data_IF_304766363236
#
_entry.id   IF_304766363236
#
_cell.length_a   1.000
_cell.length_b   1.000
_cell.length_c   1.000
_cell.angle_alpha   90.00
_cell.angle_beta   90.00
_cell.angle_gamma   90.00
#
_symmetry.space_group_name_H-M   'P 1'
#
loop_
_entity.id
_entity.type
_entity.pdbx_description
1 polymer ?
#
# COMPACT_ATOMS: atom_id res chain seq x y z
N UNK A 1 -25.97 -3.53 28.93
CA UNK A 1 -25.57 -4.38 27.93
C UNK A 1 -26.69 -5.58 27.79
N UNK A 2 -27.61 -5.24 26.85
CA UNK A 2 -28.98 -6.50 26.82
C UNK A 2 -28.00 -8.33 26.44
N UNK A 3 -27.14 -8.09 25.71
CA UNK A 3 -26.95 -8.89 25.17
C UNK A 3 -25.19 -9.23 24.39
N UNK A 4 -24.25 -10.20 24.73
CA UNK A 4 -22.78 -9.97 24.22
C UNK A 4 -22.60 -11.06 23.66
N UNK A 5 -22.06 -11.70 22.68
CA UNK A 5 -22.01 -12.96 21.57
C UNK A 5 -20.01 -12.92 22.44
N UNK A 6 -19.32 -14.23 22.54
CA UNK A 6 -18.21 -14.33 23.11
C UNK A 6 -17.08 -14.05 22.30
N UNK A 7 -17.50 -13.74 20.72
CA UNK A 7 -16.47 -13.11 20.57
C UNK A 7 -16.29 -11.59 20.49
N UNK A 8 -17.52 -10.76 21.31
CA UNK A 8 -17.33 -9.40 21.73
C UNK A 8 -16.47 -9.32 22.82
N UNK A 9 -16.67 -10.90 24.00
CA UNK A 9 -16.62 -10.34 25.30
C UNK A 9 -14.97 -10.69 25.05
N UNK A 10 -14.52 -11.26 23.91
CA UNK A 10 -13.12 -11.65 23.99
C UNK A 10 -12.23 -10.40 23.56
N UNK A 11 -13.59 -9.21 22.49
CA UNK A 11 -12.55 -8.06 21.92
C UNK A 11 -12.54 -7.20 23.04
N UNK A 12 -13.54 -6.81 23.90
CA UNK A 12 -14.00 -6.06 25.14
C UNK A 12 -13.18 -6.31 26.37
N UNK A 13 -13.05 -7.49 26.65
CA UNK A 13 -12.16 -8.16 27.82
C UNK A 13 -13.24 -8.35 29.11
N UNK A 14 -14.84 -7.99 28.52
CA UNK A 14 -15.91 -8.29 29.24
C UNK A 14 -16.21 -9.91 29.03
N UNK A 15 -16.55 -9.97 30.78
CA UNK A 15 -16.94 -11.90 31.09
C UNK A 15 -18.72 -11.75 30.69
N UNK A 16 -19.30 -12.75 31.40
CA UNK A 16 -20.68 -12.95 31.18
C UNK A 16 -21.30 -12.30 32.37
N UNK A 17 -20.66 -11.56 33.15
CA UNK A 17 -21.35 -10.74 34.56
C UNK A 17 -21.77 -9.10 33.62
N UNK A 18 -20.92 -8.86 32.65
CA UNK A 18 -21.34 -7.66 32.32
C UNK A 18 -22.67 -7.58 31.80
N UNK A 19 -23.49 -8.49 31.38
CA UNK A 19 -25.23 -8.37 30.97
C UNK A 19 -25.75 -7.70 32.04
N UNK A 20 -26.63 -6.71 31.79
CA UNK A 20 -27.41 -5.83 32.45
C UNK A 20 -27.18 -4.74 33.55
N UNK A 21 -25.42 -4.50 32.80
CA UNK A 21 -24.51 -3.06 32.84
C UNK A 21 -24.34 -2.41 32.80
N UNK A 22 -23.91 -1.03 32.23
CA UNK A 22 -24.19 -0.22 30.99
C UNK A 22 -22.50 -0.82 30.09
N UNK A 23 -22.49 -0.52 29.32
CA UNK A 23 -21.61 -0.86 27.95
C UNK A 23 -20.12 0.18 28.55
N UNK A 24 -20.16 1.38 29.07
CA UNK A 24 -19.39 2.20 29.82
C UNK A 24 -18.72 1.55 31.13
N UNK A 25 -18.99 0.77 31.91
CA UNK A 25 -18.04 -0.17 32.43
C UNK A 25 -17.12 -0.99 31.87
N UNK A 26 -17.28 -1.55 30.86
CA UNK A 26 -16.52 -2.46 30.05
C UNK A 26 -15.48 -1.62 28.95
N UNK A 27 -16.26 -0.49 28.52
CA UNK A 27 -15.01 0.30 27.49
C UNK A 27 -15.68 1.62 27.83
N UNK A 28 -14.40 2.51 28.55
CA UNK A 28 -14.64 3.70 28.74
C UNK A 28 -14.31 4.61 27.89
N UNK A 29 -13.47 4.34 26.36
CA UNK A 29 -13.48 5.13 25.34
C UNK A 29 -13.86 6.02 25.02
N UNK A 30 -13.33 7.20 24.74
CA UNK A 30 -13.99 8.52 24.93
C UNK A 30 -14.90 8.64 22.75
N UNK A 31 -13.95 7.68 22.07
CA UNK A 31 -14.37 7.84 21.05
C UNK A 31 -16.27 6.60 20.77
N UNK A 32 -16.01 5.69 21.77
CA UNK A 32 -16.67 4.93 21.80
C UNK A 32 -18.40 5.44 22.37
N UNK A 33 -17.94 6.37 23.51
CA UNK A 33 -19.11 6.66 24.13
C UNK A 33 -19.71 7.82 22.83
N UNK A 34 -19.11 8.52 22.23
CA UNK A 34 -19.57 9.42 21.35
C UNK A 34 -20.45 8.83 19.80
N UNK A 35 -19.57 7.39 19.54
CA UNK A 35 -20.26 6.74 18.43
C UNK A 35 -21.46 6.20 18.93
N UNK A 36 -21.55 5.73 20.39
CA UNK A 36 -22.91 5.15 20.86
C UNK A 36 -23.80 6.67 20.83
N UNK A 37 -23.69 7.42 21.58
CA UNK A 37 -24.72 8.74 21.72
C UNK A 37 -25.24 9.00 20.47
N UNK A 38 -24.13 9.26 18.99
CA UNK A 38 -24.37 10.10 17.70
C UNK A 38 -25.62 8.89 17.49
N UNK A 39 -24.81 7.00 17.51
CA UNK A 39 -26.18 6.50 16.61
C UNK A 39 -27.08 5.83 17.13
N UNK A 40 -27.48 6.79 18.94
CA UNK A 40 -28.78 7.05 19.05
C UNK A 40 -29.59 8.06 18.76
N UNK A 41 -28.88 9.22 18.33
CA UNK A 41 -29.68 10.39 18.01
C UNK A 41 -29.83 10.01 16.06
N UNK A 42 -28.64 9.75 15.74
CA UNK A 42 -29.16 10.24 13.90
C UNK A 42 -29.91 8.30 13.42
N UNK A 43 -29.19 7.68 14.49
CA UNK A 43 -30.19 6.29 14.03
C UNK A 43 -28.64 4.65 13.59
N UNK A 44 -27.55 5.23 13.10
CA UNK A 44 -26.28 4.75 13.13
C UNK A 44 -25.19 5.94 12.98
N UNK A 45 -24.15 4.75 13.49
CA UNK A 45 -22.68 5.87 13.44
C UNK A 45 -21.38 4.19 13.40
N UNK A 46 -20.52 4.78 12.93
CA UNK A 46 -19.21 4.00 12.51
C UNK A 46 -17.79 4.63 13.01
N UNK A 47 -17.49 3.75 13.92
CA UNK A 47 -15.82 4.22 14.17
C UNK A 47 -14.77 3.15 13.49
N UNK A 48 -13.68 3.30 13.66
CA UNK A 48 -12.44 2.57 13.42
C UNK A 48 -11.97 2.47 14.84
N UNK A 49 -11.24 1.44 15.33
CA UNK A 49 -10.58 1.06 16.51
C UNK A 49 -9.40 0.33 16.17
N UNK A 50 -7.98 0.84 16.83
CA UNK A 50 -7.14 -1.07 17.26
C UNK A 50 -7.67 -1.23 18.36
N UNK A 51 -7.36 -2.41 18.48
CA UNK A 51 -7.76 -3.20 19.25
C UNK A 51 -6.90 -4.27 19.60
N UNK A 52 -5.75 -4.66 20.24
CA UNK A 52 -4.87 -6.39 20.21
C UNK A 52 -3.77 -6.10 19.02
N UNK A 53 -3.05 -4.97 18.31
CA UNK A 53 -3.00 -5.11 17.30
C UNK A 53 -3.49 -5.35 15.72
N UNK A 54 -4.58 -5.57 15.94
CA UNK A 54 -5.73 -5.39 14.71
C UNK A 54 -6.57 -4.16 15.13
N UNK A 55 -7.03 -4.16 13.93
CA UNK A 55 -7.88 -2.99 13.16
C UNK A 55 -9.08 -3.44 12.97
N UNK A 56 -10.55 -2.94 14.01
CA UNK A 56 -12.05 -3.27 13.59
C UNK A 56 -12.68 -2.09 13.07
N UNK A 57 -13.44 -2.37 12.12
CA UNK A 57 -14.33 -1.47 11.83
C UNK A 57 -15.74 -1.85 12.80
N UNK A 58 -15.87 -0.65 13.97
CA UNK A 58 -17.01 -0.92 14.90
C UNK A 58 -18.49 -0.26 14.03
N UNK A 59 -19.51 -0.51 13.69
CA UNK A 59 -21.50 -0.51 13.38
C UNK A 59 -21.94 -0.42 14.86
N UNK A 60 -22.05 0.82 15.00
CA UNK A 60 -23.11 1.17 15.58
C UNK A 60 -24.75 1.57 15.21
N UNK A 61 -26.04 0.88 15.54
CA UNK A 61 -27.09 0.88 14.95
C UNK A 61 -28.07 1.03 16.06
N UNK A 62 -29.02 1.75 15.91
CA UNK A 62 -30.33 2.16 16.71
C UNK A 62 -31.52 1.23 16.35
N UNK A 63 -31.87 0.66 17.48
CA UNK A 63 -32.66 -0.99 17.52
C UNK A 63 -34.08 0.35 18.18
N UNK A 64 -35.27 0.17 17.50
CA UNK A 64 -36.32 0.62 17.69
C UNK A 64 -37.36 0.00 17.55
N UNK A 65 -38.29 -0.05 18.25
CA UNK A 65 -39.70 -0.99 17.71
C UNK A 65 -41.10 -0.11 18.35
N UNK A 66 -41.89 -0.09 17.61
CA UNK A 66 -43.36 0.62 17.59
C UNK A 66 -42.94 2.38 17.97
N UNK A 67 -41.79 2.85 17.51
CA UNK A 67 -41.70 4.56 17.70
C UNK A 67 -40.52 4.44 18.98
N UNK A 68 -40.44 3.66 19.70
CA UNK A 68 -39.57 3.30 20.89
C UNK A 68 -38.50 2.91 20.15
N UNK A 69 -37.02 3.54 21.25
CA UNK A 69 -35.31 3.33 21.36
C UNK A 69 -35.30 1.87 21.95
N UNK A 70 -35.41 1.03 21.78
CA UNK A 70 -34.65 -0.42 23.10
C UNK A 70 -33.34 -0.18 23.31
N UNK A 71 -32.48 0.53 22.44
CA UNK A 71 -30.99 0.22 22.02
C UNK A 71 -30.35 0.60 21.20
N UNK A 72 -29.36 0.13 21.34
CA UNK A 72 -28.04 0.47 19.59
C UNK A 72 -26.99 -1.05 19.91
N UNK A 73 -27.38 -1.72 19.06
CA UNK A 73 -26.22 -2.97 18.46
C UNK A 73 -25.06 -2.15 17.77
N UNK A 74 -24.07 -3.22 18.16
CA UNK A 74 -22.60 -2.91 17.72
C UNK A 74 -22.52 -4.01 17.40
N UNK A 75 -22.04 -3.77 15.79
CA UNK A 75 -21.31 -5.17 15.38
C UNK A 75 -19.40 -4.74 15.10
N UNK A 76 -18.92 -5.51 15.39
CA UNK A 76 -17.37 -5.42 15.20
C UNK A 76 -17.04 -6.53 14.28
N UNK A 77 -16.08 -5.60 13.33
CA UNK A 77 -15.73 -6.99 12.04
C UNK A 77 -14.12 -5.95 12.02
N UNK A 78 -13.43 -7.18 12.18
CA UNK A 78 -11.86 -7.26 12.03
C UNK A 78 -11.64 -7.01 10.15
N UNK A 79 -10.51 -5.58 9.94
CA UNK A 79 -10.78 -4.81 8.88
C UNK A 79 -8.71 -5.26 8.97
N UNK A 80 -8.91 -5.76 9.80
CA UNK A 80 -6.99 -5.59 9.52
C UNK A 80 -6.37 -5.81 8.37
N UNK A 81 -6.49 -6.90 7.22
CA UNK A 81 -6.17 -7.04 6.27
C UNK A 81 -6.33 -6.16 5.23
N UNK A 82 -7.92 -5.59 5.70
CA UNK A 82 -8.27 -4.76 4.35
C UNK A 82 -7.40 -2.76 4.90
N UNK A 83 -7.31 -2.87 5.99
CA UNK A 83 -6.74 -1.38 6.13
C UNK A 83 -4.88 -2.00 6.12
N UNK A 84 -4.56 -3.18 6.67
CA UNK A 84 -3.03 -2.84 5.63
C UNK A 84 -3.08 -2.69 4.41
N UNK A 85 -3.77 -3.71 3.87
CA UNK A 85 -3.90 -3.46 2.46
C UNK A 85 -3.66 -1.99 1.52
N UNK A 86 -5.23 -1.53 2.02
CA UNK A 86 -5.52 0.23 1.88
C UNK A 86 -3.94 0.86 1.86
N UNK A 87 -3.27 0.81 3.34
CA UNK A 87 -2.25 1.62 3.83
C UNK A 87 -0.94 0.99 2.41
N UNK A 88 -0.91 -0.32 2.61
CA UNK A 88 0.35 -0.57 1.30
C UNK A 88 -0.29 0.08 -0.07
N UNK A 89 -1.04 0.02 -0.45
CA UNK A 89 -1.43 0.74 -2.08
C UNK A 89 -1.09 2.55 -1.06
N UNK A 90 -1.69 3.11 -0.72
CA UNK A 90 -1.31 4.51 -0.69
C UNK A 90 -0.10 5.30 -0.59
N UNK A 91 0.83 4.18 0.51
CA UNK A 91 2.16 4.00 0.62
C UNK A 91 3.32 3.86 -1.04
N UNK A 92 2.78 2.64 -1.76
CA UNK A 92 3.10 2.29 -2.42
C UNK A 92 2.64 3.78 -3.90
N UNK A 93 1.63 4.41 -3.83
CA UNK A 93 0.97 5.60 -5.23
C UNK A 93 2.12 6.73 -4.41
N UNK A 94 2.17 7.30 -3.05
CA UNK A 94 2.99 7.93 -2.54
C UNK A 94 4.38 7.93 -2.75
N UNK A 95 5.05 6.47 -3.00
CA UNK A 95 6.63 6.54 -3.50
C UNK A 95 6.60 6.56 -4.69
N UNK A 96 5.86 6.10 -5.66
CA UNK A 96 5.91 5.90 -7.06
C UNK A 96 5.57 7.37 -7.02
N UNK A 97 5.05 8.17 -6.77
CA UNK A 97 4.95 10.08 -7.35
C UNK A 97 6.51 10.34 -7.20
N UNK A 98 6.81 9.89 -5.93
CA UNK A 98 8.26 10.51 -5.53
C UNK A 98 9.38 10.28 -6.29
N UNK A 99 9.58 8.82 -6.57
CA UNK A 99 10.27 8.35 -7.45
C UNK A 99 10.12 8.96 -9.18
N UNK A 100 9.01 9.26 -9.71
CA UNK A 100 8.45 9.73 -10.85
C UNK A 100 9.44 11.36 -10.94
N UNK A 101 9.13 11.85 -9.52
CA UNK A 101 9.13 13.54 -9.59
C UNK A 101 10.71 13.90 -9.57
N UNK A 102 11.27 13.30 -9.22
CA UNK A 102 12.94 13.61 -8.40
C UNK A 102 13.52 13.49 -10.20
N UNK A 103 13.66 12.45 -11.12
CA UNK A 103 14.08 12.24 -12.48
C UNK A 103 13.59 13.41 -13.24
N UNK A 104 12.35 13.79 -13.48
CA UNK A 104 11.61 14.89 -14.51
C UNK A 104 11.94 15.90 -13.91
N UNK A 105 12.01 16.62 -12.59
CA UNK A 105 12.31 17.50 -11.99
C UNK A 105 13.74 17.88 -12.53
N UNK A 106 14.53 17.08 -12.95
CA UNK A 106 16.39 17.15 -13.23
C UNK A 106 16.25 17.18 -14.97
N UNK A 107 15.59 16.41 -15.70
CA UNK A 107 14.92 16.83 -16.95
C UNK A 107 14.21 17.87 -17.31
N UNK A 108 13.67 18.93 -16.21
CA UNK A 108 12.70 20.10 -16.13
C UNK A 108 13.80 21.04 -16.35
N UNK A 109 14.44 21.09 -15.09
CA UNK A 109 15.96 21.94 -14.79
C UNK A 109 16.95 22.00 -15.61
N UNK A 110 17.38 20.94 -16.25
CA UNK A 110 18.19 20.74 -17.47
C UNK A 110 17.94 21.42 -18.72
N UNK A 111 16.59 21.12 -18.95
CA UNK A 111 16.01 21.64 -20.13
C UNK A 111 15.53 22.99 -20.08
N UNK A 112 15.30 24.01 -19.38
CA UNK A 112 15.09 25.27 -19.24
C UNK A 112 16.27 26.05 -18.64
N UNK A 113 17.80 25.47 -18.33
CA UNK A 113 18.84 25.80 -18.64
C UNK A 113 19.59 26.18 -20.24
N UNK A 114 19.50 24.84 -20.91
CA UNK A 114 19.67 24.81 -21.88
C UNK A 114 18.77 26.40 -22.65
N UNK A 115 17.69 25.96 -22.50
CA UNK A 115 16.35 26.85 -23.09
C UNK A 115 16.89 28.42 -22.90
N UNK A 116 16.96 28.92 -21.99
CA UNK A 116 17.42 30.31 -21.40
C UNK A 116 18.84 30.62 -22.15
N UNK A 117 19.95 29.55 -22.31
CA UNK A 117 21.53 29.83 -22.76
C UNK A 117 22.24 30.48 -21.52
N UNK A 118 21.78 29.59 -20.45
CA UNK A 118 22.62 30.07 -19.24
C UNK A 118 23.89 28.85 -19.14
N UNK A 119 23.99 27.83 -19.96
CA UNK A 119 24.85 26.63 -19.95
C UNK A 119 25.69 27.17 -21.29
N UNK A 120 27.24 26.94 -20.85
CA UNK A 120 27.41 27.14 -22.11
C UNK A 120 28.05 26.07 -22.96
N UNK A 121 28.26 26.82 -24.34
CA UNK A 121 28.67 25.54 -25.24
C UNK A 121 29.18 24.34 -25.39
N UNK A 122 30.21 24.07 -24.35
CA UNK A 122 31.04 23.11 -23.71
C UNK A 122 30.67 22.15 -23.06
N UNK A 123 29.19 22.63 -22.24
CA UNK A 123 28.78 21.83 -21.29
C UNK A 123 27.37 21.77 -21.89
N UNK A 124 26.96 21.79 -23.10
CA UNK A 124 25.85 21.44 -23.27
C UNK A 124 25.15 20.06 -23.74
N UNK A 125 26.38 19.39 -24.25
CA UNK A 125 26.28 17.95 -24.44
C UNK A 125 26.43 17.26 -23.02
N UNK A 126 26.52 17.64 -21.89
CA UNK A 126 26.39 17.04 -20.63
C UNK A 126 24.84 17.08 -20.12
N UNK A 127 24.17 18.28 -20.46
CA UNK A 127 23.03 19.08 -19.88
C UNK A 127 22.14 18.04 -20.94
N UNK A 128 22.12 17.70 -22.18
CA UNK A 128 21.46 16.81 -23.16
C UNK A 128 21.52 15.27 -22.56
N UNK A 129 23.11 14.57 -22.28
CA UNK A 129 23.41 13.51 -21.97
C UNK A 129 22.39 13.25 -20.51
N UNK A 130 22.41 13.94 -19.38
CA UNK A 130 21.66 14.14 -18.26
C UNK A 130 20.27 14.05 -18.51
N UNK A 131 19.51 14.74 -19.58
CA UNK A 131 17.79 14.50 -20.02
C UNK A 131 17.45 13.60 -20.69
N UNK A 132 18.88 12.55 -21.11
CA UNK A 132 18.33 11.17 -21.88
C UNK A 132 18.31 9.92 -20.70
N UNK A 133 19.63 10.37 -19.86
CA UNK A 133 19.34 9.10 -18.78
C UNK A 133 18.48 9.26 -17.91
N UNK A 134 17.88 10.34 -17.25
CA UNK A 134 16.84 10.54 -16.38
C UNK A 134 15.95 10.45 -17.35
N UNK A 135 15.42 10.34 -18.55
CA UNK A 135 14.30 10.02 -19.46
C UNK A 135 14.19 8.25 -19.05
N UNK A 136 15.45 7.50 -19.59
CA UNK A 136 15.61 6.06 -19.77
C UNK A 136 15.44 5.67 -18.28
N UNK A 137 15.80 6.52 -16.99
CA UNK A 137 15.10 5.91 -15.61
C UNK A 137 13.48 5.77 -15.35
N UNK A 138 13.38 6.69 -15.97
CA UNK A 138 11.87 6.92 -15.82
C UNK A 138 10.88 5.95 -16.40
N UNK A 139 11.35 5.77 -17.97
CA UNK A 139 10.71 4.33 -19.18
C UNK A 139 11.21 3.33 -17.84
N UNK A 140 12.10 2.98 -17.27
CA UNK A 140 12.49 1.87 -16.76
C UNK A 140 11.86 1.47 -15.38
N UNK A 141 11.38 2.35 -15.07
CA UNK A 141 10.71 2.45 -13.45
C UNK A 141 9.06 2.32 -13.92
N UNK A 142 8.75 3.19 -15.16
CA UNK A 142 7.58 2.74 -15.38
C UNK A 142 7.08 1.36 -15.83
N UNK A 143 8.44 0.54 -16.56
CA UNK A 143 7.94 -1.17 -16.60
C UNK A 143 8.48 -1.24 -15.60
N UNK A 144 8.91 -1.09 -14.62
CA UNK A 144 8.88 -2.01 -12.97
C UNK A 144 7.38 -2.03 -12.38
N UNK A 145 6.84 -0.97 -12.67
CA UNK A 145 5.74 -0.54 -11.59
C UNK A 145 4.67 -1.18 -13.15
N UNK A 146 4.33 -1.40 -14.42
CA UNK A 146 3.31 -2.10 -15.19
C UNK A 146 3.71 -3.93 -14.73
N UNK A 147 4.62 -4.03 -14.35
CA UNK A 147 5.04 -5.46 -14.51
C UNK A 147 4.08 -5.87 -12.97
N UNK A 148 4.75 -5.03 -12.17
CA UNK A 148 3.94 -5.26 -10.67
C UNK A 148 2.63 -5.21 -10.26
N UNK A 149 1.79 -4.19 -10.93
CA UNK A 149 -0.10 -4.38 -11.36
C UNK A 149 0.24 -5.49 -12.45
N UNK A 150 0.71 -5.79 -13.57
CA UNK A 150 0.20 -6.98 -13.95
C UNK A 150 0.75 -8.70 -12.71
N UNK A 151 1.20 -8.34 -12.21
CA UNK A 151 1.56 -9.65 -10.83
C UNK A 151 0.05 -9.51 -10.00
N UNK A 152 0.06 -8.18 -9.53
CA UNK A 152 -0.90 -7.73 -8.64
C UNK A 152 -2.50 -8.35 -8.89
N UNK A 153 -2.75 -8.13 -10.18
CA UNK A 153 -4.12 -8.85 -10.93
C UNK A 153 -4.37 -10.17 -11.50
N UNK A 154 -3.21 -11.24 -10.76
CA UNK A 154 -3.19 -12.82 -10.48
C UNK A 154 -3.66 -13.09 -11.82
N UNK A 155 -3.43 -12.74 -12.70
CA UNK A 155 -3.23 -13.51 -14.14
C UNK A 155 -2.02 -14.59 -14.13
N UNK A 156 -2.68 -15.79 -14.58
CA UNK A 156 -1.45 -16.74 -14.61
C UNK A 156 -0.93 -16.78 -15.63
N UNK A 157 0.04 -16.30 -15.17
CA UNK A 157 1.88 -16.16 -16.23
C UNK A 157 1.89 -17.23 -16.79
N UNK A 158 2.10 -17.45 -17.95
CA UNK A 158 1.87 -18.55 -18.99
C UNK A 158 3.68 -18.97 -18.56
N UNK A 159 3.43 -20.28 -18.32
CA UNK A 159 4.38 -20.98 -18.07
C UNK A 159 5.18 -21.68 -19.05
N UNK A 160 6.47 -21.11 -19.29
CA UNK A 160 6.97 -22.01 -20.53
C UNK A 160 8.04 -22.65 -19.82
N UNK A 161 8.32 -23.29 -20.78
CA UNK A 161 9.68 -24.51 -20.52
C UNK A 161 10.80 -23.66 -20.90
N UNK A 162 11.79 -22.86 -20.05
CA UNK A 162 12.89 -22.76 -20.19
C UNK A 162 14.34 -23.09 -19.84
N UNK A 163 14.93 -22.94 -21.15
CA UNK A 163 16.51 -23.57 -20.62
C UNK A 163 17.22 -22.45 -19.57
N UNK A 164 17.66 -23.03 -18.36
CA UNK A 164 17.89 -21.59 -17.00
C UNK A 164 19.12 -21.68 -17.34
N UNK A 165 19.94 -22.40 -18.11
CA UNK A 165 21.32 -22.50 -18.91
C UNK A 165 21.48 -21.31 -20.16
N UNK A 166 20.95 -21.61 -21.00
CA UNK A 166 20.34 -20.44 -21.91
C UNK A 166 20.03 -18.67 -21.83
N UNK A 167 18.82 -18.78 -20.56
CA UNK A 167 18.57 -17.36 -19.64
C UNK A 167 20.13 -17.08 -18.91
N UNK A 168 20.68 -17.78 -18.12
CA UNK A 168 22.14 -17.45 -17.45
C UNK A 168 23.05 -16.84 -18.33
N UNK A 169 23.30 -17.41 -19.84
CA UNK A 169 23.94 -17.10 -20.71
C UNK A 169 23.76 -15.66 -21.24
N UNK A 170 22.59 -15.43 -21.61
CA UNK A 170 22.04 -14.43 -22.37
C UNK A 170 21.93 -13.37 -21.13
N UNK A 171 21.69 -13.34 -19.68
CA UNK A 171 21.85 -12.09 -18.85
C UNK A 171 23.28 -12.13 -18.80
N UNK A 172 24.21 -13.18 -19.14
CA UNK A 172 25.85 -12.60 -18.89
C UNK A 172 25.92 -11.74 -19.95
N UNK A 173 25.74 -12.40 -21.10
CA UNK A 173 25.98 -11.45 -22.30
C UNK A 173 25.53 -9.93 -22.34
N UNK A 174 24.02 -9.51 -21.94
CA UNK A 174 23.55 -8.55 -21.75
C UNK A 174 24.70 -7.75 -20.47
N UNK A 175 24.96 -8.15 -19.24
CA UNK A 175 25.25 -7.42 -18.40
C UNK A 175 26.97 -7.27 -18.94
N UNK A 176 27.70 -7.90 -19.67
CA UNK A 176 29.08 -7.95 -20.38
C UNK A 176 28.98 -6.65 -20.55
N UNK A 177 28.31 -6.61 -21.63
CA UNK A 177 28.23 -5.27 -22.99
C UNK A 177 27.72 -4.42 -21.76
N UNK A 178 27.26 -4.11 -20.77
CA UNK A 178 27.03 -3.08 -20.27
C UNK A 178 28.83 -2.70 -19.37
N UNK A 179 29.26 -3.66 -18.92
CA UNK A 179 30.29 -3.26 -18.11
C UNK A 179 31.73 -3.76 -18.30
N UNK A 180 31.34 -3.76 -20.31
CA UNK A 180 32.96 -3.23 -20.45
C UNK A 180 34.03 -2.04 -20.63
N UNK A 181 33.42 -1.39 -19.52
CA UNK A 181 34.23 -0.53 -19.09
C UNK A 181 34.89 -0.90 -17.70
N UNK A 182 34.31 -1.84 -17.07
CA UNK A 182 34.69 -1.87 -15.64
C UNK A 182 35.80 -2.94 -15.29
N UNK A 183 36.56 -3.91 -16.29
CA UNK A 183 37.18 -5.25 -16.25
C UNK A 183 36.96 -5.99 -15.76
N UNK A 184 35.18 -6.23 -15.55
CA UNK A 184 34.46 -8.01 -14.62
C UNK A 184 34.38 -8.60 -15.56
N UNK A 185 34.59 -9.99 -15.23
CA UNK A 185 34.80 -11.18 -16.08
C UNK A 185 33.95 -12.46 -15.35
N UNK A 186 32.46 -12.35 -16.38
CA UNK A 186 31.04 -12.82 -16.00
C UNK A 186 31.53 -14.30 -16.64
N UNK A 187 31.64 -15.79 -16.09
CA UNK A 187 31.50 -17.12 -16.63
C UNK A 187 29.93 -17.55 -16.60
N UNK A 188 29.45 -18.35 -16.98
CA UNK A 188 28.12 -18.90 -16.49
C UNK A 188 28.75 -20.54 -17.00
N UNK A 189 28.77 -21.03 -15.87
CA UNK A 189 28.79 -22.58 -16.32
C UNK A 189 27.97 -23.68 -15.86
N UNK A 190 27.31 -24.41 -16.69
CA UNK A 190 26.68 -25.44 -16.07
C UNK A 190 25.94 -26.87 -17.23
N UNK A 191 25.06 -27.85 -16.80
CA UNK A 191 25.09 -28.69 -17.97
C UNK A 191 23.48 -27.92 -18.45
N UNK A 192 23.28 -28.16 -19.62
CA UNK A 192 21.45 -28.54 -19.98
C UNK A 192 20.93 -28.83 -19.31
N UNK A 193 20.02 -29.40 -18.85
CA UNK A 193 19.36 -30.38 -18.06
C UNK A 193 17.77 -30.42 -18.65
#
# INVERSE_FOLDING_TARGET
ILSINPAAQALFHADGTCVGQDFLTVDRHPDLTAAIHDAAETGHSQLRAERRGREYQLDFSRIESNGKVLGTVLLAFDVTEQAEAERMRREFTANVSHELKTPLQSIIGSAELLENGLVKPEDQPRFLNRIHQEADRLVALINDILRLSQLDEGGALPHEQVSVLELAQEAARSLTEQEAAQAVHISVTGTAG
#
